data_IF_352049969497
#
_entry.id   IF_352049969497
#
_cell.length_a   1.000
_cell.length_b   1.000
_cell.length_c   1.000
_cell.angle_alpha   90.00
_cell.angle_beta   90.00
_cell.angle_gamma   90.00
#
_symmetry.space_group_name_H-M   'P 1'
#
loop_
_entity.id
_entity.type
_entity.pdbx_description
1 polymer ?
#
# COMPACT_ATOMS: atom_id res chain seq x y z
N UNK A 1 11.64 19.83 -1.26
CA UNK A 1 10.79 19.19 -2.46
C UNK A 1 9.82 19.19 -2.52
N UNK A 2 8.44 19.32 -3.15
CA UNK A 2 7.12 18.84 -3.68
C UNK A 2 7.18 18.75 -5.09
N UNK A 3 6.59 17.48 -5.15
CA UNK A 3 6.38 16.75 -6.44
C UNK A 3 7.72 16.84 -7.09
N UNK A 4 8.99 16.53 -6.65
CA UNK A 4 10.49 16.80 -7.23
C UNK A 4 10.95 17.73 -7.86
N UNK A 5 9.88 18.83 -7.16
CA UNK A 5 10.68 20.04 -7.59
C UNK A 5 10.76 20.60 -6.55
N UNK A 6 12.28 21.68 -6.85
CA UNK A 6 12.45 22.52 -5.27
C UNK A 6 11.34 23.72 -5.39
N UNK A 7 10.70 23.94 -4.05
CA UNK A 7 9.69 25.25 -3.98
C UNK A 7 10.63 26.27 -2.69
N UNK A 8 11.75 25.35 -2.17
CA UNK A 8 12.09 25.78 -0.92
C UNK A 8 13.17 26.86 -1.34
N UNK A 9 14.05 26.65 -2.40
CA UNK A 9 15.44 27.07 -2.04
C UNK A 9 16.03 25.81 -1.57
N UNK A 10 17.75 26.03 -1.20
CA UNK A 10 18.82 26.16 -0.47
C UNK A 10 18.45 26.24 0.85
N UNK A 11 18.07 25.39 1.83
CA UNK A 11 17.91 25.81 3.36
C UNK A 11 19.50 25.80 3.97
N UNK A 12 19.73 26.59 4.75
CA UNK A 12 21.30 26.85 5.54
C UNK A 12 20.79 26.19 6.75
N UNK A 13 21.66 25.50 7.43
CA UNK A 13 21.32 24.83 8.62
C UNK A 13 22.98 25.54 9.19
N UNK A 14 22.66 26.31 10.43
CA UNK A 14 23.73 26.75 11.01
C UNK A 14 23.80 25.26 12.43
N UNK A 15 25.66 25.30 12.86
CA UNK A 15 25.62 23.99 13.68
C UNK A 15 25.19 24.64 14.72
N UNK A 16 24.45 23.48 15.53
CA UNK A 16 23.69 23.64 16.71
C UNK A 16 24.81 23.63 17.93
N UNK A 17 25.98 23.05 18.15
CA UNK A 17 27.10 22.99 18.89
C UNK A 17 26.62 21.31 19.73
N UNK A 18 25.56 20.58 18.96
CA UNK A 18 25.84 19.62 19.16
C UNK A 18 24.69 18.74 18.99
N UNK A 19 24.95 16.97 19.15
CA UNK A 19 23.66 16.33 18.32
C UNK A 19 21.98 16.19 18.78
N UNK A 20 21.57 16.39 19.94
CA UNK A 20 20.73 17.19 20.79
C UNK A 20 20.41 18.46 21.12
N UNK A 21 21.03 19.34 20.37
CA UNK A 21 20.40 20.88 20.28
C UNK A 21 20.02 20.86 19.64
N UNK A 22 19.01 21.52 19.08
CA UNK A 22 17.97 21.71 17.80
C UNK A 22 17.62 23.16 17.60
N UNK A 23 17.46 23.63 16.50
CA UNK A 23 17.11 24.74 15.77
C UNK A 23 15.95 24.34 14.56
N UNK A 24 15.09 25.13 15.29
CA UNK A 24 13.84 25.30 14.19
C UNK A 24 13.89 26.63 13.44
N UNK A 25 13.91 26.02 12.15
CA UNK A 25 14.21 26.59 10.82
C UNK A 25 12.24 26.64 10.39
N UNK A 26 12.06 27.80 9.66
CA UNK A 26 10.38 27.96 9.10
C UNK A 26 10.88 28.17 7.40
N UNK A 27 9.99 28.17 6.79
CA UNK A 27 9.94 28.34 4.68
C UNK A 27 8.23 28.34 4.91
N UNK A 28 8.02 28.74 4.02
CA UNK A 28 6.56 29.06 3.74
C UNK A 28 6.81 29.02 2.19
N UNK A 29 5.74 27.67 1.45
CA UNK A 29 6.11 27.14 0.21
C UNK A 29 4.40 27.48 -0.23
N UNK A 30 4.18 27.79 -1.72
CA UNK A 30 3.08 27.89 -2.12
C UNK A 30 2.70 26.32 -2.90
N UNK A 31 1.55 25.74 -2.53
CA UNK A 31 1.53 24.50 -3.43
C UNK A 31 0.13 25.22 -3.88
N UNK A 32 0.21 24.61 -5.13
CA UNK A 32 -0.96 23.88 -6.19
C UNK A 32 -1.99 23.26 -5.31
N UNK A 33 -3.04 23.48 -5.59
CA UNK A 33 -4.15 22.21 -4.71
C UNK A 33 -4.61 20.84 -5.33
N UNK A 34 -4.52 19.94 -4.43
CA UNK A 34 -4.22 18.73 -4.56
C UNK A 34 -3.13 17.61 -3.67
N UNK A 35 -2.94 16.60 -3.92
CA UNK A 35 -2.18 15.79 -2.88
C UNK A 35 -0.70 16.49 -3.54
N UNK A 36 0.10 16.49 -2.32
CA UNK A 36 1.34 16.70 -2.93
C UNK A 36 2.50 15.60 -2.32
N UNK A 37 3.24 15.34 -2.86
CA UNK A 37 4.20 13.91 -2.94
C UNK A 37 5.40 15.51 -1.84
N UNK A 38 6.21 15.46 -0.70
CA UNK A 38 6.69 16.47 -0.20
C UNK A 38 8.07 15.31 0.17
N UNK A 39 9.19 15.70 -0.30
CA UNK A 39 10.59 15.11 0.21
C UNK A 39 11.53 16.40 0.62
N UNK A 40 12.40 15.73 1.93
CA UNK A 40 13.45 16.35 1.72
C UNK A 40 14.89 15.90 1.52
N UNK A 41 15.41 17.26 1.13
CA UNK A 41 16.66 16.50 0.01
C UNK A 41 17.75 17.38 0.92
N UNK A 42 19.14 16.62 1.13
CA UNK A 42 19.98 16.95 2.08
C UNK A 42 21.16 17.29 1.60
N UNK A 43 21.60 18.24 0.68
CA UNK A 43 23.05 18.40 0.57
C UNK A 43 24.01 18.81 0.76
N UNK A 44 24.11 18.38 1.97
CA UNK A 44 25.06 18.21 2.74
C UNK A 44 25.22 17.08 3.81
N UNK A 45 27.06 17.32 4.25
CA UNK A 45 27.14 15.93 5.18
C UNK A 45 26.96 16.01 7.02
N UNK A 46 26.49 14.95 7.60
CA UNK A 46 26.15 15.30 8.59
C UNK A 46 25.21 16.21 9.24
N UNK A 47 23.74 15.30 9.86
CA UNK A 47 22.64 16.45 9.84
C UNK A 47 21.91 15.27 10.77
N UNK A 48 21.02 16.11 11.89
CA UNK A 48 19.60 15.03 12.28
C UNK A 48 18.47 15.73 11.77
N UNK A 49 17.35 15.56 11.81
CA UNK A 49 15.73 15.95 11.96
C UNK A 49 15.37 15.47 12.90
N UNK A 50 14.60 16.19 13.90
CA UNK A 50 13.72 15.76 14.98
C UNK A 50 11.89 15.46 14.33
N UNK A 51 11.39 16.57 14.06
CA UNK A 51 10.46 16.40 13.29
C UNK A 51 9.96 17.70 12.62
N UNK A 52 8.83 17.76 12.17
CA UNK A 52 8.34 18.95 10.96
C UNK A 52 6.97 19.32 11.32
N UNK A 53 6.57 20.23 11.16
CA UNK A 53 5.36 20.44 11.34
C UNK A 53 4.88 21.31 10.49
N UNK A 54 3.36 21.45 9.87
CA UNK A 54 2.60 22.32 8.92
C UNK A 54 1.76 23.02 9.39
N UNK A 55 1.65 24.18 8.77
CA UNK A 55 0.68 25.24 9.26
C UNK A 55 0.12 25.58 8.26
N UNK A 56 -1.14 25.81 7.39
CA UNK A 56 -1.85 26.26 6.36
C UNK A 56 -1.62 27.76 6.53
N UNK A 57 -0.53 28.36 5.35
CA UNK A 57 -1.04 29.78 5.24
C UNK A 57 -2.49 29.90 5.04
N UNK A 58 -3.25 31.82 4.79
CA UNK A 58 -3.46 32.48 4.31
C UNK A 58 -3.51 32.04 2.76
N UNK A 59 -4.65 31.54 2.20
CA UNK A 59 -5.06 31.26 1.00
C UNK A 59 -5.22 32.70 0.10
N UNK A 60 -4.15 33.18 -0.99
CA UNK A 60 -4.45 34.16 -1.38
C UNK A 60 -5.64 34.42 -2.46
N UNK A 61 -6.73 34.76 -2.39
CA UNK A 61 -7.47 35.19 -3.06
C UNK A 61 -7.01 35.06 -4.73
N UNK A 62 -7.65 34.51 -5.35
CA UNK A 62 -7.60 34.48 -6.99
C UNK A 62 -8.78 35.73 -7.03
N UNK A 63 -8.94 37.19 -7.78
CA UNK A 63 -9.57 37.77 -8.18
C UNK A 63 -10.45 37.16 -9.17
N UNK A 64 -11.29 36.87 -9.34
CA UNK A 64 -12.30 36.66 -10.50
C UNK A 64 -12.36 37.91 -11.33
N UNK A 65 -11.67 37.34 -12.47
CA UNK A 65 -12.06 39.34 -13.05
C UNK A 65 -13.71 39.36 -13.85
N UNK A 66 -14.18 40.61 -13.15
CA UNK A 66 -15.47 40.96 -13.36
C UNK A 66 -15.24 41.50 -14.85
N UNK A 67 -16.63 41.18 -15.92
CA UNK A 67 -16.70 41.40 -17.31
C UNK A 67 -16.75 42.59 -17.29
N UNK A 68 -16.05 43.34 -17.88
CA UNK A 68 -16.33 44.84 -18.03
C UNK A 68 -16.87 44.93 -19.51
N UNK A 69 -18.29 46.01 -19.32
CA UNK A 69 -18.91 46.20 -20.49
C UNK A 69 -18.12 47.23 -21.27
N UNK A 70 -17.64 46.93 -22.77
CA UNK A 70 -16.82 47.65 -23.83
C UNK A 70 -17.87 47.93 -24.95
N UNK A 71 -18.36 49.16 -25.41
CA UNK A 71 -18.90 49.44 -26.05
C UNK A 71 -18.61 48.93 -27.62
N UNK A 72 -19.25 48.81 -28.28
CA UNK A 72 -18.96 48.00 -29.49
C UNK A 72 -18.87 49.16 -30.60
N UNK A 73 -17.70 48.81 -31.56
CA UNK A 73 -18.40 49.58 -33.04
C UNK A 73 -18.44 48.82 -34.46
N UNK A 74 -19.27 49.22 -35.23
CA UNK A 74 -19.74 48.53 -36.37
C UNK A 74 -18.92 47.99 -36.89
N UNK A 75 -18.97 47.22 -38.35
CA UNK A 75 -18.25 46.09 -38.74
C UNK A 75 -17.97 46.61 -40.00
N UNK A 76 -16.58 46.66 -40.79
CA UNK A 76 -15.85 46.69 -41.98
C UNK A 76 -16.37 45.27 -42.48
N UNK A 77 -16.13 45.17 -43.89
CA UNK A 77 -16.91 43.74 -44.89
C UNK A 77 -15.97 42.75 -44.53
N UNK A 78 -16.92 41.41 -44.94
CA UNK A 78 -16.43 40.12 -45.16
C UNK A 78 -15.29 40.35 -46.22
N UNK A 79 -14.30 39.13 -45.67
CA UNK A 79 -13.87 38.00 -47.15
C UNK A 79 -14.64 36.73 -46.24
N UNK A 80 -14.75 35.82 -46.96
CA UNK A 80 -15.26 34.51 -47.15
C UNK A 80 -14.80 33.74 -48.32
N UNK A 81 -14.76 32.30 -48.02
CA UNK A 81 -14.10 31.49 -47.46
C UNK A 81 -12.92 30.95 -47.38
N UNK A 82 -12.06 30.10 -46.60
CA UNK A 82 -11.09 28.76 -46.99
C UNK A 82 -11.12 27.98 -46.00
N UNK A 83 -11.53 27.03 -46.02
CA UNK A 83 -11.44 25.96 -45.01
C UNK A 83 -10.35 25.80 -43.90
N UNK A 84 -9.78 25.93 -42.66
CA UNK A 84 -8.82 25.95 -41.94
C UNK A 84 -9.50 24.88 -40.64
N UNK A 85 -9.17 23.75 -40.47
CA UNK A 85 -9.30 23.29 -39.06
C UNK A 85 -8.56 23.85 -38.01
N UNK A 86 -9.48 24.92 -37.56
CA UNK A 86 -9.73 25.13 -35.44
C UNK A 86 -8.91 25.29 -34.88
N UNK A 87 -8.79 26.58 -34.17
CA UNK A 87 -8.07 27.07 -33.08
C UNK A 87 -7.61 25.89 -32.06
N UNK A 88 -6.12 25.89 -31.69
CA UNK A 88 -5.83 24.90 -30.61
C UNK A 88 -6.54 25.12 -29.63
N UNK A 89 -7.17 24.50 -28.93
CA UNK A 89 -7.62 24.25 -26.70
C UNK A 89 -6.36 24.66 -26.81
N UNK A 90 -5.93 25.34 -25.55
CA UNK A 90 -5.12 25.56 -24.37
C UNK A 90 -5.19 24.18 -23.59
N UNK A 91 -3.98 23.38 -23.22
CA UNK A 91 -3.49 22.26 -22.41
C UNK A 91 -3.91 22.46 -21.25
N UNK A 92 -5.22 21.91 -20.58
CA UNK A 92 -5.68 21.41 -19.38
C UNK A 92 -4.72 19.97 -18.88
N UNK A 93 -3.70 19.82 -18.63
CA UNK A 93 -3.22 18.64 -18.06
C UNK A 93 -1.49 18.73 -17.97
N UNK A 94 -1.49 18.11 -16.95
CA UNK A 94 -0.01 17.59 -16.52
C UNK A 94 1.10 16.69 -17.80
N UNK A 95 1.98 16.26 -17.80
CA UNK A 95 2.87 15.58 -18.15
C UNK A 95 2.68 14.17 -17.72
N UNK A 96 1.93 13.20 -17.78
CA UNK A 96 1.55 11.81 -17.13
C UNK A 96 2.60 10.66 -17.28
N UNK A 97 3.90 10.84 -18.47
CA UNK A 97 4.32 9.94 -18.88
C UNK A 97 5.93 10.31 -18.27
N UNK A 98 6.12 10.78 -16.99
CA UNK A 98 7.23 11.55 -16.98
C UNK A 98 7.32 10.08 -15.97
N UNK A 99 8.76 9.62 -15.83
CA UNK A 99 9.45 8.26 -14.88
C UNK A 99 8.13 7.37 -14.90
N UNK A 100 7.37 7.10 -15.44
CA UNK A 100 6.09 5.86 -15.69
C UNK A 100 7.15 4.84 -16.22
N UNK A 101 6.85 3.38 -16.12
CA UNK A 101 6.71 1.90 -17.14
C UNK A 101 7.26 2.87 -18.36
N UNK A 102 8.31 2.46 -19.33
CA UNK A 102 8.39 2.30 -20.78
C UNK A 102 9.07 1.62 -21.51
N UNK A 103 8.22 0.68 -22.61
CA UNK A 103 9.09 -0.17 -23.48
C UNK A 103 9.22 -0.22 -24.78
N UNK A 104 9.77 -0.68 -25.40
CA UNK A 104 9.99 -0.58 -26.66
C UNK A 104 10.09 -2.11 -27.47
N UNK A 105 10.00 -1.82 -28.53
CA UNK A 105 10.17 -3.55 -29.67
C UNK A 105 11.38 -3.31 -29.56
N UNK A 106 12.13 -2.75 -29.87
CA UNK A 106 13.69 -3.07 -29.76
C UNK A 106 14.18 -1.62 -29.15
N UNK A 107 15.49 -1.59 -28.66
CA UNK A 107 16.34 -0.35 -28.72
C UNK A 107 17.36 -0.51 -28.66
N UNK A 108 18.26 0.36 -28.95
CA UNK A 108 20.06 0.45 -28.59
C UNK A 108 20.22 0.65 -28.07
N UNK A 109 21.50 0.06 -27.18
CA UNK A 109 21.82 -0.55 -25.63
C UNK A 109 22.26 0.87 -25.05
N UNK A 110 22.81 1.62 -26.06
CA UNK A 110 23.28 3.21 -25.28
C UNK A 110 21.72 4.12 -25.15
N UNK A 111 20.52 3.52 -25.69
CA UNK A 111 19.62 4.85 -26.30
C UNK A 111 18.27 3.92 -25.91
N UNK A 112 18.17 3.33 -24.51
CA UNK A 112 17.28 2.99 -24.01
C UNK A 112 15.63 3.53 -24.07
N UNK A 113 14.86 2.24 -23.66
CA UNK A 113 13.31 3.27 -23.63
C UNK A 113 13.63 4.02 -22.39
N UNK A 114 13.90 3.90 -21.15
CA UNK A 114 13.49 4.89 -20.08
C UNK A 114 14.78 6.18 -20.33
N UNK A 115 14.91 6.30 -21.53
CA UNK A 115 16.11 7.83 -21.90
C UNK A 115 14.39 8.63 -22.24
N UNK A 116 13.09 7.94 -23.17
CA UNK A 116 12.25 8.99 -23.54
C UNK A 116 11.01 9.39 -22.65
N UNK A 117 11.28 9.04 -21.34
CA UNK A 117 10.46 9.85 -20.35
C UNK A 117 11.31 10.21 -19.00
N UNK A 118 12.65 10.45 -18.94
CA UNK A 118 13.28 11.00 -18.17
C UNK A 118 13.42 12.48 -17.77
N UNK A 119 12.65 13.26 -18.61
CA UNK A 119 12.41 14.54 -18.81
C UNK A 119 14.48 15.50 -19.44
N UNK A 120 14.92 14.69 -19.98
CA UNK A 120 16.20 15.26 -20.18
C UNK A 120 15.86 15.07 -21.87
N UNK A 121 16.34 16.31 -22.23
CA UNK A 121 16.49 16.02 -24.51
C UNK A 121 17.79 16.43 -24.46
N UNK A 122 18.49 15.61 -23.64
CA UNK A 122 20.25 15.27 -24.41
C UNK A 122 19.95 13.98 -24.13
N UNK A 123 19.35 12.89 -23.78
CA UNK A 123 19.07 11.45 -23.88
C UNK A 123 17.88 11.71 -24.48
N UNK A 124 17.90 10.00 -25.37
CA UNK A 124 16.77 9.51 -26.32
C UNK A 124 17.02 7.86 -26.15
N UNK A 125 15.50 7.32 -26.81
CA UNK A 125 15.39 6.36 -26.73
C UNK A 125 15.96 5.80 -28.73
N UNK A 126 16.35 5.24 -28.82
CA UNK A 126 16.17 4.88 -30.51
C UNK A 126 16.11 2.98 -30.67
N UNK A 127 15.53 2.56 -31.44
CA UNK A 127 14.89 1.55 -32.15
C UNK A 127 16.27 0.73 -32.96
N UNK A 128 15.71 -0.24 -33.00
CA UNK A 128 17.14 -0.99 -34.06
C UNK A 128 16.65 -1.14 -35.25
N UNK A 129 15.37 -1.24 -35.64
CA UNK A 129 14.58 -1.16 -37.01
C UNK A 129 12.92 -0.64 -36.92
N UNK A 130 12.91 -0.68 -38.00
CA UNK A 130 11.19 -0.29 -38.89
C UNK A 130 10.30 -1.40 -38.89
N UNK A 131 8.76 -1.58 -38.42
CA UNK A 131 8.25 -0.55 -37.79
C UNK A 131 8.48 -0.51 -36.16
N UNK A 132 9.01 0.33 -35.29
CA UNK A 132 9.70 0.01 -34.12
C UNK A 132 8.53 1.16 -33.35
N UNK A 133 8.39 0.55 -31.92
CA UNK A 133 7.16 0.83 -31.03
C UNK A 133 7.48 1.21 -30.00
N UNK A 134 7.30 2.34 -28.59
CA UNK A 134 7.81 2.71 -27.98
C UNK A 134 5.97 3.30 -27.35
N UNK A 135 6.05 2.10 -26.12
CA UNK A 135 4.92 2.33 -25.38
C UNK A 135 5.24 3.20 -23.88
N UNK A 136 4.29 3.82 -23.01
CA UNK A 136 4.15 4.07 -21.93
C UNK A 136 2.83 3.84 -21.53
N UNK A 137 3.12 3.05 -19.69
CA UNK A 137 2.18 2.96 -19.23
C UNK A 137 1.78 3.66 -18.36
N UNK A 138 0.72 4.25 -18.34
CA UNK A 138 0.51 5.43 -16.95
C UNK A 138 0.00 4.63 -15.80
N UNK A 139 -0.54 3.81 -16.04
CA UNK A 139 -0.99 2.75 -14.61
C UNK A 139 -2.15 2.54 -14.79
N UNK A 140 -2.85 3.73 -15.02
CA UNK A 140 -5.01 4.04 -14.70
C UNK A 140 -5.80 4.73 -15.71
N UNK A 141 -5.86 4.48 -16.02
CA UNK A 141 -6.83 5.41 -17.45
C UNK A 141 -6.36 7.33 -16.77
N UNK A 142 -6.17 7.51 -18.28
CA UNK A 142 -6.12 9.17 -17.99
C UNK A 142 -7.16 9.52 -18.68
N UNK A 143 -7.49 10.94 -19.26
CA UNK A 143 -8.03 11.49 -20.16
C UNK A 143 -6.90 12.30 -20.72
N UNK A 144 -6.67 11.74 -22.12
CA UNK A 144 -5.76 12.31 -22.87
C UNK A 144 -6.13 13.42 -23.71
N UNK A 145 -4.86 14.83 -23.60
CA UNK A 145 -5.76 15.55 -24.57
C UNK A 145 -4.64 15.72 -25.63
N UNK A 146 -3.34 15.62 -25.38
CA UNK A 146 -2.66 15.59 -26.50
C UNK A 146 -1.16 14.66 -26.01
N UNK A 147 -0.75 14.68 -26.95
CA UNK A 147 0.81 13.76 -27.15
C UNK A 147 1.85 14.40 -27.46
N UNK A 148 3.14 14.83 -26.85
CA UNK A 148 4.04 15.74 -27.00
C UNK A 148 5.31 15.57 -27.05
N UNK A 149 5.84 15.01 -28.77
CA UNK A 149 7.33 14.51 -29.02
C UNK A 149 8.05 15.04 -28.65
N UNK A 150 9.56 15.06 -28.66
CA UNK A 150 10.50 16.03 -29.12
C UNK A 150 11.65 15.09 -29.24
N UNK A 151 12.60 15.59 -30.22
CA UNK A 151 13.99 15.23 -30.00
C UNK A 151 15.02 16.24 -29.53
N UNK A 152 16.02 15.62 -29.62
CA UNK A 152 17.11 16.76 -29.33
C UNK A 152 16.96 18.22 -29.68
N UNK A 153 17.05 19.24 -29.37
CA UNK A 153 16.88 20.16 -30.45
C UNK A 153 18.68 20.94 -30.44
N UNK A 154 19.08 20.59 -30.18
CA UNK A 154 20.24 20.56 -30.64
C UNK A 154 20.29 20.71 -32.51
N UNK A 155 21.30 21.77 -33.16
CA UNK A 155 21.00 21.96 -34.70
C UNK A 155 21.76 20.31 -35.29
N UNK A 156 22.80 20.16 -34.82
CA UNK A 156 23.26 18.81 -34.94
C UNK A 156 22.02 17.76 -35.09
N UNK A 157 21.14 17.75 -34.62
CA UNK A 157 19.66 16.96 -34.83
C UNK A 157 18.80 17.87 -36.40
N UNK A 158 19.29 17.61 -37.17
CA UNK A 158 19.10 18.46 -38.82
C UNK A 158 17.51 17.90 -38.93
N UNK A 159 16.99 18.68 -39.58
CA UNK A 159 15.39 18.83 -39.85
C UNK A 159 14.51 17.05 -40.12
N UNK A 160 13.95 16.58 -39.54
CA UNK A 160 13.74 15.38 -40.34
C UNK A 160 11.90 14.95 -39.84
N UNK A 161 11.43 14.19 -40.69
CA UNK A 161 10.50 13.03 -40.60
C UNK A 161 10.15 12.19 -39.88
N UNK A 162 9.23 11.79 -39.24
CA UNK A 162 9.04 10.43 -39.04
C UNK A 162 7.50 10.12 -38.98
N UNK A 163 7.03 8.97 -39.65
CA UNK A 163 5.93 8.36 -39.53
C UNK A 163 5.15 7.98 -38.33
N UNK A 164 4.36 8.12 -37.98
CA UNK A 164 3.62 7.75 -36.32
C UNK A 164 2.11 7.51 -35.99
N UNK A 165 2.42 6.55 -35.65
CA UNK A 165 0.91 6.12 -35.37
C UNK A 165 0.63 6.32 -34.13
N UNK A 166 -0.56 6.49 -33.64
CA UNK A 166 -0.47 6.70 -31.91
C UNK A 166 -1.84 5.66 -31.65
N UNK A 167 -1.49 4.82 -31.12
CA UNK A 167 -2.25 3.55 -30.20
C UNK A 167 -2.47 3.74 -28.83
N UNK A 168 -3.38 3.02 -28.53
CA UNK A 168 -3.73 2.72 -27.14
C UNK A 168 -4.80 2.14 -26.51
N UNK A 169 -4.51 1.87 -25.02
CA UNK A 169 -5.75 0.87 -24.98
C UNK A 169 -6.72 1.29 -23.34
N UNK A 170 -7.51 0.77 -22.89
CA UNK A 170 -8.00 1.35 -21.35
C UNK A 170 -7.11 0.30 -20.16
N UNK A 171 -7.26 1.14 -19.03
CA UNK A 171 -7.14 -0.19 -17.67
C UNK A 171 -8.06 -1.24 -17.85
N UNK A 172 -9.18 -1.37 -18.69
CA UNK A 172 -10.02 -2.89 -18.42
C UNK A 172 -9.48 -4.17 -19.45
N UNK A 173 -8.63 -3.50 -20.50
CA UNK A 173 -8.35 -3.89 -21.70
C UNK A 173 -6.41 -4.01 -22.25
N UNK A 174 -6.24 -4.92 -22.94
CA UNK A 174 -4.76 -5.09 -23.15
C UNK A 174 -4.28 -4.95 -24.95
N UNK A 175 -5.74 -4.97 -25.85
CA UNK A 175 -5.72 -4.96 -27.31
C UNK A 175 -5.59 -3.25 -27.29
N UNK A 176 -4.34 -3.08 -28.18
CA UNK A 176 -3.72 -1.64 -28.15
C UNK A 176 -4.64 -1.44 -29.69
N UNK A 177 -5.46 -0.08 -29.33
CA UNK A 177 -6.56 0.27 -30.51
C UNK A 177 -5.83 1.89 -31.34
N UNK A 178 -6.27 1.99 -32.56
CA UNK A 178 -5.86 3.39 -33.03
C UNK A 178 -6.63 4.60 -32.72
N UNK A 179 -5.26 5.45 -31.58
CA UNK A 179 -6.22 6.65 -31.34
C UNK A 179 -5.51 7.73 -32.45
N UNK A 180 -4.81 7.33 -33.32
CA UNK A 180 -4.79 8.42 -34.61
C UNK A 180 -4.09 7.80 -35.34
N UNK A 181 -4.34 7.95 -36.59
CA UNK A 181 -3.84 7.51 -37.41
C UNK A 181 -2.44 7.72 -37.97
N UNK A 182 -1.61 6.76 -38.93
CA UNK A 182 0.01 6.82 -39.15
C UNK A 182 -0.17 7.96 -39.66
N UNK A 183 0.57 9.20 -39.42
CA UNK A 183 0.83 10.90 -40.09
C UNK A 183 2.64 11.14 -39.86
N UNK A 184 3.18 11.76 -40.61
CA UNK A 184 4.10 12.19 -41.13
C UNK A 184 4.44 13.53 -40.39
N UNK A 185 4.82 13.42 -39.12
CA UNK A 185 5.81 14.95 -38.22
C UNK A 185 6.82 15.36 -38.46
N UNK A 186 7.04 16.24 -38.83
CA UNK A 186 8.11 16.88 -39.27
C UNK A 186 8.80 17.85 -37.70
N UNK A 187 10.09 17.42 -37.20
CA UNK A 187 10.89 17.75 -36.48
C UNK A 187 11.61 18.39 -36.94
N UNK A 188 11.80 19.80 -36.42
CA UNK A 188 12.65 20.97 -36.60
C UNK A 188 13.64 21.45 -35.70
N UNK A 189 14.65 22.01 -35.33
CA UNK A 189 15.63 22.44 -34.26
C UNK A 189 14.96 24.15 -34.10
N UNK A 190 14.77 24.60 -35.41
CA UNK A 190 14.30 26.20 -34.96
C UNK A 190 12.76 26.17 -34.72
N UNK A 191 12.40 25.14 -34.36
CA UNK A 191 11.38 24.84 -33.39
C UNK A 191 11.46 23.81 -32.37
N UNK A 192 12.34 23.94 -32.31
CA UNK A 192 12.90 22.97 -30.25
C UNK A 192 12.79 21.72 -31.01
N UNK A 193 12.39 21.29 -32.22
CA UNK A 193 12.40 19.50 -32.08
C UNK A 193 11.39 19.09 -31.52
N UNK A 194 10.07 19.73 -31.60
CA UNK A 194 9.27 19.17 -30.64
C UNK A 194 7.78 18.99 -31.70
N UNK A 195 6.54 18.36 -31.62
CA UNK A 195 5.73 17.79 -32.58
C UNK A 195 4.64 17.69 -31.16
N UNK A 196 3.75 18.42 -31.57
CA UNK A 196 2.37 18.10 -30.58
C UNK A 196 1.08 17.52 -31.41
N UNK A 197 0.94 16.01 -31.61
CA UNK A 197 -0.43 15.56 -31.61
C UNK A 197 -1.51 15.44 -30.70
N UNK A 198 -2.50 16.20 -31.23
CA UNK A 198 -3.86 15.74 -30.37
C UNK A 198 -5.05 15.14 -30.68
N UNK A 199 -4.79 14.39 -29.65
CA UNK A 199 -5.61 13.17 -29.05
C UNK A 199 -6.95 13.26 -27.78
N UNK A 200 -7.42 12.88 -28.21
CA UNK A 200 -8.77 12.65 -27.33
C UNK A 200 -9.35 11.59 -27.14
N UNK A 201 -8.45 10.89 -25.98
CA UNK A 201 -8.76 9.73 -26.02
C UNK A 201 -8.60 9.45 -24.18
N UNK A 202 -9.24 8.08 -23.31
CA UNK A 202 -9.36 7.66 -22.20
C UNK A 202 -8.21 6.48 -22.98
N UNK A 203 -7.04 6.53 -21.78
CA UNK A 203 -6.20 5.42 -21.70
C UNK A 203 -5.31 5.14 -20.71
N UNK A 204 -5.32 3.81 -20.19
CA UNK A 204 -4.00 3.72 -19.36
C UNK A 204 -2.66 3.48 -20.26
N UNK A 205 -2.69 2.92 -21.24
CA UNK A 205 -1.45 3.03 -21.86
C UNK A 205 -1.73 3.46 -23.08
N UNK A 206 -0.28 4.25 -23.70
CA UNK A 206 -0.17 4.79 -25.09
C UNK A 206 0.96 4.39 -25.21
N UNK A 207 0.75 3.98 -27.20
CA UNK A 207 1.84 3.27 -27.44
C UNK A 207 2.37 3.81 -29.20
N UNK A 208 3.14 4.62 -29.49
CA UNK A 208 3.76 4.93 -30.46
C UNK A 208 4.10 4.03 -31.67
N UNK A 209 3.71 3.98 -32.51
CA UNK A 209 4.30 2.59 -33.74
C UNK A 209 4.78 3.91 -35.15
N UNK A 210 6.14 3.92 -34.60
CA UNK A 210 6.93 4.47 -35.89
C UNK A 210 7.72 4.04 -36.58
N UNK A 211 6.76 3.88 -37.88
CA UNK A 211 6.91 3.30 -39.28
C UNK A 211 8.12 3.99 -40.25
N UNK A 212 8.44 5.06 -40.27
CA UNK A 212 9.79 5.73 -40.82
C UNK A 212 10.49 6.87 -40.03
N UNK A 213 12.05 6.85 -39.98
CA UNK A 213 12.54 8.08 -39.91
C UNK A 213 13.59 8.55 -40.64
N UNK A 214 13.63 9.57 -41.14
CA UNK A 214 14.42 10.33 -42.15
C UNK A 214 16.23 10.76 -41.77
N UNK A 215 15.70 10.70 -40.43
CA UNK A 215 17.41 11.35 -40.26
C UNK A 215 18.02 10.03 -39.31
N UNK A 216 17.33 8.69 -39.32
CA UNK A 216 18.19 7.44 -38.44
C UNK A 216 17.36 6.71 -39.04
N UNK A 217 18.06 5.31 -39.00
CA UNK A 217 17.69 4.17 -39.64
C UNK A 217 16.02 3.61 -38.92
N UNK A 218 16.46 3.78 -37.12
CA UNK A 218 15.29 3.48 -37.02
C UNK A 218 14.25 4.86 -36.07
N UNK A 219 12.72 4.28 -35.60
CA UNK A 219 12.55 5.60 -34.57
C UNK A 219 13.00 6.19 -33.35
N UNK A 220 13.31 7.44 -33.15
CA UNK A 220 14.25 8.13 -32.25
C UNK A 220 13.39 9.39 -31.86
N UNK A 221 13.37 9.10 -29.89
CA UNK A 221 12.54 10.23 -29.46
C UNK A 221 13.23 10.26 -28.09
N UNK A 222 13.32 11.61 -27.61
CA UNK A 222 13.95 12.34 -26.43
C UNK A 222 12.99 12.63 -24.99
N UNK A 223 11.69 12.71 -25.53
CA UNK A 223 10.94 13.25 -24.67
C UNK A 223 9.76 13.04 -25.38
N UNK A 224 8.40 11.54 -25.06
CA UNK A 224 7.51 10.60 -24.96
C UNK A 224 6.45 11.06 -23.90
N UNK A 225 5.81 12.74 -24.36
CA UNK A 225 5.33 13.14 -23.15
C UNK A 225 3.68 12.76 -23.67
N UNK A 226 2.87 12.54 -22.43
CA UNK A 226 1.66 12.20 -22.48
C UNK A 226 0.70 13.27 -21.56
N UNK A 227 -0.15 14.51 -22.56
CA UNK A 227 -0.51 15.03 -21.19
C UNK A 227 -2.24 14.95 -21.88
N UNK A 228 -2.62 15.01 -19.87
CA UNK A 228 -3.75 15.18 -19.41
C UNK A 228 -4.14 15.14 -17.95
N UNK A 229 -5.08 14.54 -17.91
CA UNK A 229 -5.25 14.13 -16.21
C UNK A 229 -5.96 12.84 -15.97
N UNK A 230 -5.36 12.47 -15.04
CA UNK A 230 -6.07 10.91 -14.20
C UNK A 230 -7.61 10.91 -14.35
N UNK A 231 -7.77 9.60 -15.21
CA UNK A 231 -9.20 9.69 -14.64
C UNK A 231 -9.92 9.49 -13.39
N UNK A 232 -11.05 9.43 -12.66
CA UNK A 232 -11.18 8.76 -11.90
C UNK A 232 -11.11 7.80 -11.49
N UNK A 233 -10.88 7.13 -10.36
CA UNK A 233 -10.57 5.48 -10.04
C UNK A 233 -10.66 5.26 -8.35
N UNK A 234 -11.30 4.21 -7.99
CA UNK A 234 -11.39 4.05 -6.55
C UNK A 234 -9.96 4.14 -5.90
N UNK A 235 -10.05 4.29 -4.86
CA UNK A 235 -8.85 3.46 -3.58
C UNK A 235 -8.95 3.34 -2.85
N UNK A 236 -9.12 1.83 -2.20
CA UNK A 236 -9.65 0.85 -1.08
C UNK A 236 -8.74 1.12 -0.06
N UNK A 237 -8.86 1.69 1.27
CA UNK A 237 -7.95 1.75 2.03
C UNK A 237 -8.17 0.97 3.50
N UNK A 238 -8.13 0.10 4.22
CA UNK A 238 -8.29 -0.08 5.68
C UNK A 238 -7.78 0.78 6.39
N UNK A 239 -8.75 1.63 6.84
CA UNK A 239 -8.59 2.49 7.86
C UNK A 239 -8.28 2.20 9.53
N UNK A 240 -8.71 1.23 9.41
CA UNK A 240 -8.60 0.36 11.04
C UNK A 240 -9.28 -0.92 11.30
N UNK A 241 -8.06 -1.81 12.14
CA UNK A 241 -8.47 -3.23 12.60
C UNK A 241 -8.86 -2.98 13.87
N UNK A 242 -9.88 -3.84 14.94
CA UNK A 242 -10.17 -4.10 15.65
C UNK A 242 -11.16 -5.48 16.13
N UNK A 243 -10.79 -5.65 17.42
CA UNK A 243 -11.44 -6.68 17.77
C UNK A 243 -12.60 -6.96 18.91
N UNK A 244 -13.59 -8.02 19.17
CA UNK A 244 -14.00 -7.63 19.92
C UNK A 244 -14.11 -9.50 20.95
N UNK A 245 -14.75 -9.78 21.80
CA UNK A 245 -14.20 -8.57 23.12
C UNK A 245 -12.91 -7.74 22.98
N UNK A 246 -13.29 -6.60 23.87
CA UNK A 246 -11.39 -6.10 23.64
C UNK A 246 -10.60 -6.33 24.42
N UNK A 247 -11.09 -7.17 25.52
CA UNK A 247 -9.84 -8.26 26.36
C UNK A 247 -10.63 -9.69 26.83
N UNK A 248 -10.27 -10.12 24.99
CA UNK A 248 -10.53 -11.70 25.29
C UNK A 248 -9.53 -12.26 26.46
N UNK A 249 -10.30 -13.64 26.64
CA UNK A 249 -9.72 -14.93 27.38
C UNK A 249 -9.34 -16.01 26.61
N UNK A 250 -9.13 -16.81 27.23
CA UNK A 250 -9.14 -18.49 26.02
C UNK A 250 -10.43 -18.86 26.18
N UNK A 251 -11.31 -18.45 26.58
CA UNK A 251 -12.55 -19.01 26.52
C UNK A 251 -14.00 -18.09 25.36
N UNK A 252 -13.34 -16.86 25.17
CA UNK A 252 -14.06 -15.68 24.67
C UNK A 252 -14.29 -16.37 22.82
N UNK A 253 -15.09 -15.39 22.56
CA UNK A 253 -15.48 -16.00 21.00
C UNK A 253 -15.35 -14.66 20.49
N UNK A 254 -14.03 -14.59 19.71
CA UNK A 254 -13.48 -13.24 19.23
C UNK A 254 -14.00 -12.89 17.75
N UNK A 255 -14.61 -11.73 17.64
CA UNK A 255 -14.96 -10.67 16.56
C UNK A 255 -13.61 -9.89 15.41
N UNK A 256 -13.38 -10.18 14.85
CA UNK A 256 -12.36 -8.97 13.90
C UNK A 256 -13.57 -8.16 13.21
N UNK A 257 -12.97 -7.09 13.63
CA UNK A 257 -13.51 -6.17 12.45
C UNK A 257 -12.52 -5.08 11.57
N UNK A 258 -12.63 -4.86 10.25
CA UNK A 258 -11.54 -4.15 9.92
C UNK A 258 -12.37 -3.20 8.79
N UNK A 259 -12.22 -1.82 9.15
CA UNK A 259 -12.85 -0.65 8.35
C UNK A 259 -12.42 -0.33 7.11
N UNK A 260 -13.05 -0.56 6.31
CA UNK A 260 -12.56 -0.18 4.79
C UNK A 260 -12.84 0.98 4.34
N UNK A 261 -12.16 2.00 3.85
CA UNK A 261 -12.92 3.23 2.69
C UNK A 261 -12.42 3.10 1.75
N UNK A 262 -13.40 3.71 0.78
CA UNK A 262 -12.80 3.95 -0.68
C UNK A 262 -12.31 5.59 -0.51
N UNK A 263 -11.15 6.07 -0.39
CA UNK A 263 -10.91 7.21 -0.14
C UNK A 263 -10.23 8.01 -2.16
N UNK A 264 -10.43 7.32 -3.15
CA UNK A 264 -10.96 7.83 -4.47
C UNK A 264 -11.95 8.37 -4.61
N UNK A 265 -12.03 9.10 -5.86
CA UNK A 265 -13.30 9.74 -6.63
C UNK A 265 -14.04 8.75 -7.51
N UNK A 266 -13.90 7.61 -7.88
CA UNK A 266 -14.96 6.57 -8.38
C UNK A 266 -15.59 5.91 -7.38
N UNK A 267 -16.73 4.98 -7.49
CA UNK A 267 -17.25 4.13 -6.85
C UNK A 267 -16.19 2.78 -7.58
N UNK A 268 -15.88 2.33 -6.40
CA UNK A 268 -15.51 0.57 -6.08
C UNK A 268 -16.62 -0.31 -6.19
N UNK A 269 -16.39 -1.12 -6.79
CA UNK A 269 -17.38 -2.91 -7.21
C UNK A 269 -17.32 -3.70 -5.75
N UNK A 270 -17.92 -4.63 -5.38
CA UNK A 270 -17.87 -5.47 -4.19
C UNK A 270 -16.44 -5.99 -4.29
N UNK A 271 -16.00 -6.28 -3.03
CA UNK A 271 -14.90 -7.16 -2.97
C UNK A 271 -14.51 -7.69 -1.92
N UNK A 272 -13.09 -7.96 -1.15
CA UNK A 272 -13.27 -8.84 0.25
C UNK A 272 -11.99 -8.36 0.95
N UNK A 273 -12.05 -8.56 2.16
CA UNK A 273 -11.02 -8.46 3.00
C UNK A 273 -10.45 -9.76 3.62
N UNK A 274 -9.17 -9.93 3.78
CA UNK A 274 -8.50 -11.21 4.08
C UNK A 274 -7.81 -10.51 5.48
N UNK A 275 -8.31 -11.02 6.57
CA UNK A 275 -7.92 -10.83 7.84
C UNK A 275 -6.61 -12.02 8.25
N UNK A 276 -5.45 -11.37 9.18
CA UNK A 276 -4.18 -12.05 9.71
C UNK A 276 -4.51 -11.91 10.85
N UNK A 277 -4.27 -13.34 11.48
CA UNK A 277 -3.78 -13.07 13.22
C UNK A 277 -2.41 -13.53 13.54
N UNK A 278 -1.59 -13.22 14.33
CA UNK A 278 0.19 -13.91 14.38
C UNK A 278 0.08 -13.80 13.39
N UNK A 279 0.16 -13.19 12.12
CA UNK A 279 0.90 -13.11 11.28
C UNK A 279 0.30 -14.50 10.21
N UNK A 280 -0.77 -15.19 10.53
CA UNK A 280 -1.55 -16.46 9.68
C UNK A 280 -2.94 -15.90 9.53
N UNK A 281 -2.93 -16.06 8.46
CA UNK A 281 -4.70 -16.19 7.86
C UNK A 281 -5.27 -16.23 8.51
N UNK A 282 -6.28 -15.83 8.80
CA UNK A 282 -7.72 -16.30 9.56
C UNK A 282 -9.16 -16.17 8.97
N UNK A 283 -9.26 -15.66 7.96
CA UNK A 283 -10.16 -15.90 6.60
C UNK A 283 -10.36 -14.48 6.13
N UNK A 284 -11.91 -14.59 5.88
CA UNK A 284 -11.82 -13.12 5.00
C UNK A 284 -13.37 -12.71 4.87
N UNK A 285 -13.69 -11.60 4.74
CA UNK A 285 -14.77 -10.63 4.77
C UNK A 285 -15.34 -9.98 3.39
N UNK A 286 -16.62 -9.94 2.88
CA UNK A 286 -17.18 -9.66 1.89
C UNK A 286 -17.42 -7.96 2.19
N UNK A 287 -16.85 -7.38 1.16
CA UNK A 287 -16.87 -5.98 1.33
C UNK A 287 -17.68 -5.50 -0.13
N UNK A 288 -18.87 -4.73 0.39
CA UNK A 288 -20.03 -4.39 -0.80
C UNK A 288 -19.32 -3.35 -1.51
N UNK A 289 -19.68 -3.08 -2.60
CA UNK A 289 -19.79 -1.61 -3.39
C UNK A 289 -19.15 -0.28 -2.33
N UNK A 290 -18.59 0.09 -2.37
CA UNK A 290 -18.19 1.70 -1.82
C UNK A 290 -18.38 2.79 -3.28
N UNK A 291 -19.24 3.90 -2.59
CA UNK A 291 -19.14 5.03 -3.25
C UNK A 291 -17.47 6.05 -3.13
N UNK A 292 -17.17 6.51 -4.04
CA UNK A 292 -16.23 7.72 -3.39
C UNK A 292 -16.23 8.35 -2.15
N UNK A 293 -15.76 8.30 -1.37
CA UNK A 293 -15.45 8.50 0.59
C UNK A 293 -16.07 7.30 1.07
N UNK A 294 -16.93 6.76 0.67
CA UNK A 294 -18.10 6.17 1.63
C UNK A 294 -16.60 4.95 2.29
N UNK A 295 -17.61 4.61 3.61
CA UNK A 295 -16.67 3.39 4.18
C UNK A 295 -17.77 2.43 4.63
N UNK A 296 -17.12 1.22 5.04
CA UNK A 296 -17.93 -0.07 5.35
C UNK A 296 -16.81 -0.15 6.48
N UNK A 297 -17.32 -0.98 7.80
CA UNK A 297 -16.57 -2.00 8.34
C UNK A 297 -17.26 -3.32 8.32
N UNK A 298 -16.51 -3.98 8.13
CA UNK A 298 -16.39 -5.57 7.95
C UNK A 298 -16.53 -6.83 9.19
N UNK A 299 -16.79 -7.72 9.11
CA UNK A 299 -16.35 -8.59 10.77
C UNK A 299 -16.14 -9.85 10.06
N UNK A 300 -15.52 -10.60 11.24
CA UNK A 300 -14.91 -11.98 11.04
C UNK A 300 -15.43 -12.84 12.41
N UNK A 301 -15.97 -13.36 12.45
CA UNK A 301 -15.69 -14.64 13.49
C UNK A 301 -14.70 -15.46 13.48
N UNK A 302 -13.18 -15.76 15.02
CA UNK A 302 -12.36 -16.38 14.47
C UNK A 302 -12.61 -17.54 15.69
N UNK A 303 -13.59 -17.74 16.53
CA UNK A 303 -13.61 -18.47 17.61
C UNK A 303 -12.76 -17.98 18.56
N UNK A 304 -12.21 -19.31 19.43
CA UNK A 304 -11.74 -18.74 20.57
C UNK A 304 -10.45 -18.87 20.05
N UNK A 305 -9.38 -18.50 20.81
CA UNK A 305 -7.38 -18.36 20.72
C UNK A 305 -6.91 -19.12 22.04
N UNK A 306 -6.02 -19.74 21.93
CA UNK A 306 -5.18 -19.96 23.55
C UNK A 306 -4.58 -18.95 24.11
N UNK A 307 -4.29 -18.49 24.78
CA UNK A 307 -3.25 -17.23 25.58
C UNK A 307 -2.17 -16.93 25.32
N UNK A 308 -2.11 -15.33 24.70
CA UNK A 308 -0.94 -15.36 23.91
C UNK A 308 -1.69 -13.58 23.44
N UNK A 309 -0.30 -12.79 22.84
CA UNK A 309 -0.37 -11.51 22.33
C UNK A 309 -0.32 -11.41 21.26
N UNK A 310 -1.17 -11.16 20.44
CA UNK A 310 -1.50 -11.66 18.77
C UNK A 310 -1.61 -10.54 17.78
N UNK A 311 -0.38 -10.51 16.66
CA UNK A 311 -0.93 -9.20 15.75
C UNK A 311 -2.14 -9.32 14.91
N UNK A 312 -2.88 -8.20 14.80
CA UNK A 312 -4.01 -8.22 14.04
C UNK A 312 -3.56 -7.37 12.60
N UNK A 313 -4.51 -7.79 11.55
CA UNK A 313 -4.12 -7.37 10.41
C UNK A 313 -5.31 -7.64 9.25
N UNK A 314 -5.30 -6.68 8.26
CA UNK A 314 -6.17 -6.31 7.27
C UNK A 314 -6.13 -6.32 6.09
N UNK A 315 -6.04 -6.75 4.60
CA UNK A 315 -5.45 -6.42 3.69
C UNK A 315 -7.14 -6.50 2.57
N UNK A 316 -7.67 -5.22 2.52
CA UNK A 316 -8.88 -4.77 0.96
C UNK A 316 -8.18 -5.63 -0.15
N UNK A 317 -9.48 -5.96 -0.73
CA UNK A 317 -8.92 -6.78 -2.41
C UNK A 317 -7.38 -7.28 -2.57
N UNK A 318 -7.09 -8.23 -1.46
CA UNK A 318 -6.34 -9.36 -1.61
C UNK A 318 -5.73 -9.92 -3.36
N UNK A 319 -6.48 -9.97 -3.95
CA UNK A 319 -6.77 -10.46 -5.56
C UNK A 319 -6.74 -9.49 -5.84
N UNK A 320 -6.58 -8.20 -5.91
CA UNK A 320 -6.25 -7.42 -7.03
C UNK A 320 -7.50 -6.93 -8.27
N UNK A 321 -8.45 -7.30 -8.08
CA UNK A 321 -9.37 -7.21 -9.20
C UNK A 321 -10.17 -5.74 -8.75
N UNK A 322 -9.73 -5.11 -7.98
CA UNK A 322 -10.53 -3.37 -8.46
C UNK A 322 -9.23 -3.02 -8.99
N UNK A 323 -9.59 -2.08 -10.01
CA UNK A 323 -8.64 -1.28 -10.26
C UNK A 323 -8.21 0.15 -9.88
N UNK A 324 -7.17 0.51 -8.77
CA UNK A 324 -7.04 1.33 -7.98
C UNK A 324 -6.30 2.01 -8.22
N UNK A 325 -6.08 3.28 -7.84
CA UNK A 325 -4.94 4.56 -7.62
C UNK A 325 -3.73 4.48 -6.80
N UNK A 326 -4.03 3.65 -5.56
CA UNK A 326 -2.66 3.16 -5.45
C UNK A 326 -3.08 2.26 -4.35
N UNK A 327 -2.32 0.58 -4.65
CA UNK A 327 -2.29 -0.68 -4.04
C UNK A 327 -1.70 -0.46 -2.29
N UNK A 328 -0.88 0.07 -2.82
CA UNK A 328 0.10 0.37 -1.64
C UNK A 328 -0.48 0.40 0.16
N UNK A 329 -1.69 1.00 -0.08
CA UNK A 329 -2.53 0.88 1.05
C UNK A 329 -3.50 0.64 1.59
N UNK A 330 -3.76 -0.42 0.79
CA UNK A 330 -4.66 -1.80 1.18
C UNK A 330 -4.84 -2.62 2.76
N UNK A 331 -3.63 -2.48 2.76
CA UNK A 331 -3.08 -3.21 4.33
C UNK A 331 -2.77 -2.34 5.17
N UNK A 332 -3.55 -3.04 6.26
CA UNK A 332 -3.16 -2.25 7.62
C UNK A 332 -3.21 -3.06 8.80
N UNK A 333 -1.72 -2.90 9.49
CA UNK A 333 -1.85 -3.72 10.74
C UNK A 333 -1.85 -3.08 12.03
N UNK A 334 -2.53 -3.59 12.94
CA UNK A 334 -2.71 -2.95 14.52
C UNK A 334 -1.93 -2.39 15.35
N UNK A 335 -1.60 -1.39 15.63
CA UNK A 335 -0.45 -1.00 16.36
C UNK A 335 -0.78 -1.40 17.52
N UNK A 336 -1.56 -1.85 18.35
CA UNK A 336 -1.55 -2.64 19.41
C UNK A 336 -2.03 -4.07 19.44
N UNK A 337 -1.06 -5.31 19.97
CA UNK A 337 -1.49 -6.54 19.77
C UNK A 337 -2.96 -6.68 20.98
N UNK A 338 -3.72 -7.66 20.19
CA UNK A 338 -4.90 -8.30 20.48
C UNK A 338 -3.95 -9.91 21.69
N UNK A 339 -3.98 -9.20 23.08
CA UNK A 339 -3.90 -9.87 24.35
C UNK A 339 -5.21 -10.81 24.78
N UNK A 340 -4.47 -12.00 24.55
CA UNK A 340 -5.65 -13.39 24.96
C UNK A 340 -4.95 -13.48 26.12
N UNK A 341 -5.80 -13.60 27.72
CA UNK A 341 -5.63 -13.79 28.81
C UNK A 341 -6.20 -15.03 28.82
N UNK A 342 -5.39 -15.81 30.14
CA UNK A 342 -6.03 -17.39 30.46
C UNK A 342 -7.65 -16.97 31.21
N UNK A 343 -8.28 -17.36 30.95
CA UNK A 343 -10.28 -17.63 31.31
C UNK A 343 -10.16 -17.66 32.77
N UNK A 344 -10.72 -16.44 33.33
CA UNK A 344 -11.47 -16.39 34.53
C UNK A 344 -11.29 -17.77 35.17
N UNK A 345 -11.25 -18.38 36.47
CA UNK A 345 -11.24 -19.78 36.79
C UNK A 345 -9.59 -20.29 37.38
N UNK A 346 -9.98 -21.55 38.59
CA UNK A 346 -9.04 -22.58 38.58
C UNK A 346 -8.15 -22.83 37.56
N UNK A 347 -6.85 -23.35 37.48
CA UNK A 347 -6.58 -24.51 36.73
C UNK A 347 -5.54 -24.89 37.40
N UNK A 348 -5.71 -26.21 37.35
CA UNK A 348 -4.87 -27.20 38.55
C UNK A 348 -4.38 -27.87 37.50
N UNK A 349 -2.91 -28.14 37.52
CA UNK A 349 -1.61 -28.55 37.54
C UNK A 349 -0.90 -29.32 38.12
N UNK A 350 -0.74 -31.11 37.80
CA UNK A 350 0.12 -31.65 38.41
C UNK A 350 1.22 -31.09 38.85
N UNK A 351 2.32 -30.94 39.02
CA UNK A 351 3.83 -31.10 39.10
C UNK A 351 4.42 -31.65 39.28
N UNK A 352 4.40 -32.75 40.60
CA UNK A 352 4.90 -34.29 40.40
C UNK A 352 3.82 -35.18 41.64
N UNK A 353 4.87 -36.28 41.19
CA UNK A 353 4.36 -37.60 42.12
C UNK A 353 5.29 -37.91 42.53
N UNK A 354 5.35 -37.70 44.36
CA UNK A 354 6.82 -38.04 44.66
C UNK A 354 6.13 -39.75 45.90
N UNK A 355 6.83 -40.59 46.03
CA UNK A 355 6.39 -42.06 46.89
C UNK A 355 7.24 -41.97 47.83
N UNK A 356 6.76 -42.63 48.72
CA UNK A 356 7.48 -43.18 50.12
C UNK A 356 7.24 -44.42 50.31
N UNK A 357 8.02 -45.60 50.76
CA UNK A 357 9.37 -45.51 50.18
C UNK A 357 9.87 -45.25 48.79
N UNK A 358 10.77 -44.23 48.01
CA UNK A 358 10.68 -43.91 46.68
C UNK A 358 11.42 -45.66 45.83
N UNK A 359 11.72 -46.76 46.55
CA UNK A 359 11.95 -47.97 46.70
C UNK A 359 11.58 -49.18 46.85
N UNK A 360 10.17 -49.38 46.62
CA UNK A 360 9.49 -50.33 47.47
C UNK A 360 9.24 -51.82 47.28
N UNK A 361 9.94 -52.81 48.09
CA UNK A 361 9.54 -54.21 47.94
C UNK A 361 8.20 -54.35 47.81
N UNK A 362 8.10 -55.76 46.93
CA UNK A 362 6.53 -56.20 46.85
C UNK A 362 5.76 -56.32 48.61
N UNK A 363 4.98 -56.28 48.88
CA UNK A 363 4.75 -56.22 50.26
C UNK A 363 4.38 -54.52 50.82
N UNK A 364 5.68 -53.68 50.87
CA UNK A 364 5.65 -52.81 51.23
C UNK A 364 4.24 -51.97 51.07
N UNK A 365 4.00 -51.21 51.90
CA UNK A 365 3.16 -49.67 51.56
C UNK A 365 4.13 -48.68 51.29
N UNK A 366 3.13 -48.16 50.10
CA UNK A 366 3.57 -46.66 49.50
C UNK A 366 2.96 -45.75 49.41
N UNK A 367 3.10 -44.88 50.26
CA UNK A 367 2.30 -43.60 50.37
C UNK A 367 2.78 -42.60 48.58
N UNK A 368 1.50 -41.89 48.65
CA UNK A 368 2.17 -41.00 47.83
C UNK A 368 2.10 -39.50 48.06
N UNK A 369 2.47 -38.29 47.70
CA UNK A 369 2.37 -36.79 47.56
C UNK A 369 2.48 -36.44 46.35
N UNK A 370 1.45 -35.93 45.75
CA UNK A 370 1.23 -34.70 44.85
C UNK A 370 1.16 -33.30 45.21
N UNK A 371 2.10 -32.67 44.38
CA UNK A 371 2.05 -31.29 44.06
C UNK A 371 1.30 -30.98 43.13
N UNK A 372 0.52 -30.38 43.31
CA UNK A 372 -1.00 -29.25 42.68
C UNK A 372 -0.79 -28.24 43.06
N UNK A 373 -0.44 -27.50 41.55
CA UNK A 373 -0.68 -26.12 41.58
C UNK A 373 -1.84 -25.29 40.66
N UNK A 374 -2.13 -24.40 41.25
CA UNK A 374 -3.59 -23.51 40.80
C UNK A 374 -2.67 -22.77 40.09
N UNK A 375 -2.47 -22.78 38.67
CA UNK A 375 -2.06 -21.75 37.73
C UNK A 375 -2.62 -20.22 37.17
N UNK A 376 -4.50 -20.87 37.55
CA UNK A 376 -5.17 -20.30 37.25
C UNK A 376 -5.45 -18.83 37.66
N UNK A 377 -6.50 -18.30 37.53
CA UNK A 377 -6.97 -16.66 38.27
C UNK A 377 -8.03 -16.53 39.23
N UNK A 378 -8.38 -17.44 39.91
CA UNK A 378 -9.16 -17.93 41.21
C UNK A 378 -8.58 -19.66 41.86
N UNK A 379 -8.69 -18.92 43.34
CA UNK A 379 -8.29 -20.42 44.21
C UNK A 379 -9.61 -21.11 43.78
N UNK A 380 -9.36 -22.38 44.20
CA UNK A 380 -9.86 -23.62 44.70
C UNK A 380 -10.42 -23.90 45.98
N UNK A 381 -11.70 -23.85 46.86
CA UNK A 381 -12.23 -24.37 47.86
C UNK A 381 -11.43 -26.02 47.67
N UNK A 382 -11.64 -26.08 49.38
CA UNK A 382 -11.62 -27.82 49.51
C UNK A 382 -12.22 -28.03 49.39
N UNK A 383 -12.32 -29.37 48.92
CA UNK A 383 -13.03 -30.76 48.76
C UNK A 383 -12.71 -31.28 47.30
N UNK A 384 -11.92 -30.87 46.04
CA UNK A 384 -11.53 -31.34 45.21
C UNK A 384 -11.06 -32.65 45.18
N UNK A 385 -11.08 -33.53 44.23
CA UNK A 385 -10.02 -35.01 44.54
C UNK A 385 -9.09 -35.10 44.12
N UNK A 386 -7.76 -35.38 44.18
CA UNK A 386 -6.64 -35.66 43.70
C UNK A 386 -6.60 -37.27 44.11
N UNK A 387 -6.17 -38.04 42.81
CA UNK A 387 -6.10 -39.20 42.43
C UNK A 387 -4.72 -39.80 41.85
N UNK A 388 -4.28 -41.05 42.89
CA UNK A 388 -3.44 -41.53 41.87
C UNK A 388 -3.62 -42.83 41.35
N UNK A 389 -3.11 -43.05 40.11
CA UNK A 389 -3.70 -44.08 39.30
C UNK A 389 -2.57 -45.24 39.28
N UNK A 390 -2.57 -46.18 39.68
CA UNK A 390 -1.22 -47.34 39.40
C UNK A 390 -2.09 -49.02 39.01
N UNK A 391 -1.59 -49.12 37.59
CA UNK A 391 -2.46 -50.48 37.14
C UNK A 391 -4.11 -50.36 37.10
N UNK A 392 -4.94 -50.84 38.01
CA UNK A 392 -6.12 -50.42 37.81
C UNK A 392 -6.55 -50.09 39.18
N UNK A 393 -5.70 -49.83 39.94
CA UNK A 393 -5.90 -49.33 41.72
C UNK A 393 -6.09 -48.22 41.26
N UNK A 394 -7.06 -47.45 41.80
CA UNK A 394 -7.46 -45.64 41.92
C UNK A 394 -7.05 -45.39 43.39
N UNK A 395 -6.15 -44.77 43.93
CA UNK A 395 -6.27 -44.10 45.08
C UNK A 395 -6.54 -42.63 45.31
N UNK A 396 -7.36 -42.19 46.12
CA UNK A 396 -7.68 -40.93 45.97
C UNK A 396 -7.89 -40.23 47.30
N UNK A 397 -7.59 -39.08 47.25
CA UNK A 397 -7.80 -38.26 48.65
C UNK A 397 -9.42 -37.49 48.33
N UNK A 398 -10.38 -37.81 48.93
CA UNK A 398 -11.54 -37.14 48.66
C UNK A 398 -11.64 -35.95 48.75
N UNK A 399 -11.07 -35.43 50.17
CA UNK A 399 -10.68 -33.82 50.48
C UNK A 399 -9.18 -33.32 50.24
N UNK A 400 -8.68 -32.87 48.97
CA UNK A 400 -7.46 -32.05 48.67
C UNK A 400 -7.64 -30.64 49.38
N UNK A 401 -6.65 -29.95 49.95
CA UNK A 401 -7.20 -28.96 50.46
C UNK A 401 -7.16 -27.87 49.49
N UNK A 402 -7.55 -26.62 50.00
CA UNK A 402 -7.65 -25.44 48.89
C UNK A 402 -6.42 -25.10 48.66
N UNK A 403 -6.27 -24.70 47.48
CA UNK A 403 -5.68 -24.63 46.43
C UNK A 403 -5.42 -22.92 45.86
N UNK A 404 -4.78 -22.04 47.16
CA UNK A 404 -4.90 -21.00 46.43
C UNK A 404 -3.58 -20.53 44.90
N UNK A 405 -4.10 -19.30 44.28
CA UNK A 405 -3.35 -19.31 42.99
C UNK A 405 -2.07 -19.01 42.96
N UNK A 406 -1.66 -19.49 42.26
CA UNK A 406 0.06 -19.32 41.99
C UNK A 406 1.03 -20.04 42.78
N UNK A 407 0.84 -20.75 44.04
CA UNK A 407 1.23 -21.68 44.60
C UNK A 407 0.86 -23.28 45.10
N UNK A 408 2.14 -24.09 44.72
CA UNK A 408 1.61 -25.63 44.91
C UNK A 408 1.33 -26.05 46.26
N UNK A 409 0.29 -26.94 46.36
CA UNK A 409 0.12 -27.56 47.64
C UNK A 409 0.59 -28.82 47.03
N UNK A 410 0.99 -29.24 48.61
CA UNK A 410 1.47 -31.14 48.47
C UNK A 410 -0.24 -31.86 49.20
N UNK A 411 -0.49 -33.12 48.11
CA UNK A 411 -1.87 -33.54 48.71
C UNK A 411 -1.43 -35.05 49.08
N UNK A 412 -1.36 -34.97 50.04
CA UNK A 412 -0.89 -36.85 50.36
C UNK A 412 -2.43 -37.53 49.87
N UNK A 413 -2.10 -38.95 49.17
CA UNK A 413 -3.27 -39.04 48.16
C UNK A 413 -3.57 -40.73 49.29
N UNK A 414 -2.52 -41.26 49.61
CA UNK A 414 -3.34 -42.61 50.63
C UNK A 414 -1.68 -43.45 50.12
N UNK A 415 -2.31 -44.87 50.63
CA UNK A 415 -1.18 -45.82 50.42
C UNK A 415 -1.76 -46.95 49.90
N UNK A 416 -0.94 -47.25 49.08
CA UNK A 416 -0.62 -48.54 47.82
C UNK A 416 0.00 -49.73 48.07
N UNK A 417 -0.38 -50.74 48.81
CA UNK A 417 1.08 -52.02 48.93
C UNK A 417 1.64 -52.33 47.31
N UNK A 418 2.66 -52.53 47.14
CA UNK A 418 4.07 -52.65 46.16
C UNK A 418 3.40 -54.27 45.94
N UNK A 419 3.61 -54.58 44.29
CA UNK A 419 3.48 -56.07 44.05
C UNK A 419 4.42 -56.57 43.48
N UNK A 420 4.85 -57.37 42.42
CA UNK A 420 6.32 -57.73 42.27
C UNK A 420 5.50 -57.56 40.16
N UNK A 421 6.31 -56.83 39.70
CA UNK A 421 6.10 -56.24 38.54
C UNK A 421 7.26 -55.35 37.81
N UNK A 422 6.76 -55.22 36.92
CA UNK A 422 8.22 -54.00 35.83
C UNK A 422 7.39 -52.64 36.58
N UNK A 423 8.16 -51.62 36.40
CA UNK A 423 7.64 -50.44 36.97
C UNK A 423 6.79 -49.70 36.15
N UNK A 424 5.58 -49.17 36.77
CA UNK A 424 4.53 -48.92 36.08
C UNK A 424 4.84 -47.89 35.03
N UNK A 425 4.86 -47.44 33.79
CA UNK A 425 5.27 -46.55 33.16
C UNK A 425 4.31 -45.11 33.61
#
# INVERSE_FOLDING_TARGET
EFNGVDKTGTVAVASTGGWQTWATLSRSVTLSAGQQVMRVYVLGDDFNLNYLTFTTGAATPTNTPVATNTPTTPPAPTNTPTSGPTATPNPNGSNLALNKPISASTANSLYPATNANDGSLTTYWEGTAQPSTLTVDIGANANITSIVLKLNPDPAWATRTQTIQVLGHNQTTTTFSQLVAATTYTFNPSTGNTVTINVAATASAVRLNISSNSGAPAGQVAEFQVIGTMAPNPDLVVTGVSWTPSAPTETSAITLQATVQNAGDAASGATTVNFSVGGTAAGSANVGALAAGASQTVSLAIGTRGQGSYTVAATVDPGNVVIEKNDANNSFTSSTQMSVAQAPGPDLQVLSVTTNPPNPLAGNAVSFVVAVNNRGTTSVAAGTTTRVVIGSTTINNASTPAIATGAPVNVTVGTWTAVNGPNPA
#
